data_IF_571887333616
#
_entry.id   IF_571887333616
#
_cell.length_a   1.000
_cell.length_b   1.000
_cell.length_c   1.000
_cell.angle_alpha   90.00
_cell.angle_beta   90.00
_cell.angle_gamma   90.00
#
_symmetry.space_group_name_H-M   'P 1'
#
loop_
_entity.id
_entity.type
_entity.pdbx_description
1 polymer ?
#
# COMPACT_ATOMS: atom_id res chain seq x y z
N UNK A 1 -5.77 10.56 13.28
CA UNK A 1 -6.55 11.64 12.02
C UNK A 1 -7.03 10.80 10.82
N UNK A 2 -6.18 10.40 9.95
CA UNK A 2 -5.87 10.30 8.43
C UNK A 2 -6.67 8.86 8.71
N UNK A 3 -6.38 7.79 9.41
CA UNK A 3 -6.70 6.46 9.48
C UNK A 3 -8.24 6.86 9.92
N UNK A 4 -8.70 7.82 10.44
CA UNK A 4 -10.17 8.01 10.98
C UNK A 4 -11.41 8.43 10.19
N UNK A 5 -10.14 9.43 9.49
CA UNK A 5 -11.18 9.80 7.93
C UNK A 5 -11.72 8.59 7.24
N UNK A 6 -10.78 7.56 7.09
CA UNK A 6 -10.76 6.77 6.28
C UNK A 6 -12.23 5.45 6.45
N UNK A 7 -12.59 5.41 7.89
CA UNK A 7 -13.43 5.27 8.43
C UNK A 7 -14.77 4.98 7.44
N UNK A 8 -14.76 6.28 6.81
CA UNK A 8 -15.94 6.84 6.21
C UNK A 8 -15.94 6.26 4.97
N UNK A 9 -14.97 5.89 3.81
CA UNK A 9 -14.71 5.46 3.35
C UNK A 9 -14.97 3.74 3.06
N UNK A 10 -15.18 2.95 4.26
CA UNK A 10 -15.46 1.54 4.00
C UNK A 10 -16.80 1.15 4.12
N UNK A 11 -17.35 0.13 3.17
CA UNK A 11 -18.94 -0.12 3.36
C UNK A 11 -18.78 -1.62 4.04
N UNK A 12 -19.98 -1.62 4.58
CA UNK A 12 -20.43 -3.14 5.10
C UNK A 12 -20.13 -4.52 3.85
N UNK A 13 -19.06 -4.80 4.28
CA UNK A 13 -19.25 -5.69 3.26
C UNK A 13 -17.20 -6.83 3.18
N UNK A 14 -17.42 -7.63 2.35
CA UNK A 14 -16.10 -8.36 2.47
C UNK A 14 -15.07 -7.52 1.97
N UNK A 15 -13.87 -7.83 2.81
CA UNK A 15 -12.50 -7.00 1.92
C UNK A 15 -11.50 -8.16 1.76
N UNK A 16 -10.76 -8.23 0.67
CA UNK A 16 -9.63 -9.43 0.67
C UNK A 16 -8.26 -8.03 0.77
N UNK A 17 -7.27 -9.04 1.24
CA UNK A 17 -6.05 -8.57 0.35
C UNK A 17 -5.29 -9.17 0.30
N UNK A 18 -4.45 -8.74 -0.91
CA UNK A 18 -3.82 -9.21 -2.16
C UNK A 18 -2.53 -8.41 -2.44
N UNK A 19 -1.43 -9.54 -2.58
CA UNK A 19 -0.03 -8.76 -2.47
C UNK A 19 0.36 -8.93 -4.03
N UNK A 20 0.44 -8.24 -4.47
CA UNK A 20 1.21 -8.34 -5.89
C UNK A 20 3.16 -7.64 -5.55
N UNK A 21 3.50 -8.75 -6.23
CA UNK A 21 5.27 -8.67 -5.93
C UNK A 21 5.45 -9.46 -7.08
N UNK A 22 6.66 -8.55 -7.53
CA UNK A 22 7.59 -8.86 -8.48
C UNK A 22 8.97 -9.67 -8.49
N UNK A 23 9.61 -10.33 -9.00
CA UNK A 23 10.96 -11.29 -9.02
C UNK A 23 12.22 -10.23 -8.95
N UNK A 24 12.84 -10.69 -7.98
CA UNK A 24 13.97 -9.93 -7.36
C UNK A 24 14.97 -9.33 -8.39
N UNK A 25 14.95 -10.37 -9.83
CA UNK A 25 15.83 -9.98 -10.81
C UNK A 25 15.68 -8.54 -11.50
N UNK A 26 14.49 -7.97 -11.47
CA UNK A 26 13.73 -6.72 -11.58
C UNK A 26 14.58 -5.70 -10.67
N UNK A 27 14.99 -6.08 -9.54
CA UNK A 27 15.51 -4.83 -8.85
C UNK A 27 16.17 -4.00 -9.13
N UNK A 28 17.29 -4.27 -9.67
CA UNK A 28 18.41 -3.49 -10.23
C UNK A 28 17.71 -2.77 -11.11
N UNK A 29 16.70 -2.42 -11.90
CA UNK A 29 15.93 -1.77 -12.73
C UNK A 29 15.20 -1.28 -12.77
N UNK A 30 14.11 -1.94 -11.14
CA UNK A 30 13.03 -0.84 -10.62
C UNK A 30 13.71 0.23 -9.58
N UNK A 31 14.81 0.11 -8.85
CA UNK A 31 15.68 1.26 -8.32
C UNK A 31 16.20 1.92 -9.06
N UNK A 32 16.75 1.41 -9.99
CA UNK A 32 17.32 3.03 -11.28
C UNK A 32 15.92 3.58 -11.78
N UNK A 33 14.71 3.21 -11.68
CA UNK A 33 13.72 3.69 -13.04
C UNK A 33 12.20 3.99 -11.42
N UNK A 34 12.54 4.50 -10.34
CA UNK A 34 11.62 3.65 -9.48
C UNK A 34 10.02 4.56 -9.54
N UNK A 35 10.13 6.09 -10.10
CA UNK A 35 8.51 6.55 -10.32
C UNK A 35 8.34 5.97 -11.51
N UNK A 36 8.56 5.67 -12.82
CA UNK A 36 8.41 5.16 -13.71
C UNK A 36 7.83 3.94 -13.75
N UNK A 37 8.85 2.68 -13.15
CA UNK A 37 8.24 1.50 -12.50
C UNK A 37 7.69 1.08 -11.36
N UNK A 38 7.25 1.61 -10.58
CA UNK A 38 6.35 2.05 -9.65
C UNK A 38 5.08 2.25 -10.11
N UNK A 39 5.13 3.66 -11.53
CA UNK A 39 3.66 3.21 -11.92
C UNK A 39 3.22 2.41 -12.70
N UNK A 40 3.90 1.87 -13.51
CA UNK A 40 3.91 0.67 -14.02
C UNK A 40 3.58 -0.69 -13.13
N UNK A 41 4.31 -0.95 -11.93
CA UNK A 41 3.17 -1.57 -10.91
C UNK A 41 1.65 -1.04 -10.73
N UNK A 42 0.98 -0.35 -10.21
CA UNK A 42 0.21 0.41 -10.21
C UNK A 42 -0.81 0.05 -11.47
N UNK A 43 -0.45 0.64 -12.84
CA UNK A 43 -0.75 0.09 -13.68
C UNK A 43 -1.66 -0.98 -14.22
N UNK A 44 -0.77 -2.25 -14.23
CA UNK A 44 -0.33 -3.63 -14.02
C UNK A 44 -1.52 -4.16 -13.38
N UNK A 45 -1.20 -3.38 -11.65
CA UNK A 45 -2.31 -4.72 -11.21
C UNK A 45 -4.01 -3.60 -10.94
N UNK A 46 -3.68 -2.13 -11.07
CA UNK A 46 -5.23 -1.99 -11.75
C UNK A 46 -6.40 -2.23 -13.00
N UNK A 47 -5.21 -2.69 -13.72
CA UNK A 47 -5.71 -3.17 -15.13
C UNK A 47 -5.82 -4.96 -14.90
N UNK A 48 -5.30 -5.53 -14.04
CA UNK A 48 -5.26 -6.81 -13.55
C UNK A 48 -6.41 -6.98 -13.04
N UNK A 49 -7.16 -6.21 -12.39
CA UNK A 49 -7.98 -6.43 -11.28
C UNK A 49 -9.41 -6.00 -11.77
N UNK A 50 -9.50 -4.56 -12.59
CA UNK A 50 -10.93 -4.60 -13.49
C UNK A 50 -10.53 -5.73 -14.68
N UNK A 51 -10.32 -6.21 -15.53
CA UNK A 51 -11.00 -6.97 -16.08
C UNK A 51 -10.78 -8.09 -15.77
N UNK A 52 -10.28 -8.59 -14.45
CA UNK A 52 -10.80 -10.22 -14.42
C UNK A 52 -12.39 -9.67 -13.31
N UNK A 53 -12.38 -8.50 -12.79
CA UNK A 53 -13.61 -8.13 -11.97
C UNK A 53 -14.88 -7.51 -13.04
N UNK A 54 -14.49 -6.91 -14.06
CA UNK A 54 -15.72 -6.63 -14.90
C UNK A 54 -15.93 -8.08 -15.76
N UNK A 55 -14.92 -9.22 -15.74
CA UNK A 55 -15.54 -10.52 -16.54
C UNK A 55 -16.49 -11.03 -16.07
N UNK A 56 -17.97 -11.15 -16.07
CA UNK A 56 -19.28 -12.42 -15.79
C UNK A 56 -18.94 -13.24 -15.37
N UNK A 57 -17.68 -14.25 -16.05
CA UNK A 57 -17.25 -15.72 -14.65
C UNK A 57 -16.81 -15.39 -13.85
N UNK A 58 -16.44 -14.37 -13.28
CA UNK A 58 -15.97 -14.03 -11.93
C UNK A 58 -16.70 -13.39 -11.19
N UNK A 59 -16.80 -11.82 -11.28
CA UNK A 59 -17.97 -11.04 -10.89
C UNK A 59 -18.49 -10.10 -11.68
N UNK A 60 -18.09 -9.97 -12.85
CA UNK A 60 -19.09 -8.82 -13.94
C UNK A 60 -19.68 -7.55 -13.07
N UNK A 61 -18.89 -6.85 -12.44
CA UNK A 61 -18.95 -5.67 -11.58
C UNK A 61 -17.79 -4.66 -11.70
N UNK A 62 -17.71 -3.37 -11.76
CA UNK A 62 -16.91 -2.88 -11.17
C UNK A 62 -16.96 -2.46 -9.60
N UNK A 63 -15.58 -2.81 -9.25
CA UNK A 63 -14.74 -3.26 -7.85
C UNK A 63 -14.70 -2.04 -7.23
N UNK A 64 -14.47 -1.70 -6.27
CA UNK A 64 -13.39 -0.24 -5.63
C UNK A 64 -12.25 -1.22 -4.53
N UNK A 65 -10.65 -0.46 -4.33
CA UNK A 65 -10.31 -0.83 -3.85
C UNK A 65 -9.06 0.35 -3.62
N UNK A 66 -8.03 0.36 -2.80
CA UNK A 66 -6.89 0.91 -2.26
C UNK A 66 -5.85 0.01 -2.49
N UNK A 67 -4.95 0.69 -3.22
CA UNK A 67 -3.29 0.23 -3.54
C UNK A 67 -2.59 0.77 -2.76
N UNK A 68 -1.59 0.25 -2.05
CA UNK A 68 -0.39 0.56 -1.30
C UNK A 68 0.85 -0.08 -1.67
N UNK A 69 2.11 1.24 -1.83
CA UNK A 69 3.37 0.74 -2.49
C UNK A 69 3.92 0.51 -1.33
N UNK A 70 4.81 -0.53 -0.87
CA UNK A 70 5.73 -0.85 -0.39
C UNK A 70 7.20 -1.52 -1.21
N UNK A 71 8.12 -1.29 -0.27
CA UNK A 71 9.38 -1.30 -1.11
C UNK A 71 10.84 -2.22 -0.31
N UNK A 72 10.23 -2.75 1.07
CA UNK A 72 10.99 -3.54 1.63
C UNK A 72 10.55 -4.67 2.01
N UNK A 73 11.08 -5.73 2.34
CA UNK A 73 11.25 -7.09 2.92
C UNK A 73 11.66 -6.95 4.42
N UNK A 74 11.41 -8.10 5.19
CA UNK A 74 11.80 -7.72 6.65
C UNK A 74 12.98 -7.49 7.21
N UNK A 75 13.99 -7.96 6.82
CA UNK A 75 15.05 -7.65 6.36
C UNK A 75 15.95 -5.65 6.03
N UNK A 76 14.81 -5.13 5.60
CA UNK A 76 14.77 -3.89 4.88
C UNK A 76 15.76 -4.12 3.46
N UNK A 77 15.70 -5.65 3.06
CA UNK A 77 15.75 -5.24 1.49
C UNK A 77 15.41 -4.84 0.34
N UNK A 78 15.53 -4.19 -0.60
CA UNK A 78 15.07 -3.57 -1.84
C UNK A 78 13.84 -4.78 -2.79
N UNK A 79 12.44 -4.58 -2.09
CA UNK A 79 11.19 -5.61 -2.36
C UNK A 79 10.31 -4.62 -3.20
N UNK A 80 9.79 -4.09 -3.42
CA UNK A 80 8.79 -3.73 -4.44
C UNK A 80 7.61 -4.01 -4.69
N UNK A 81 6.65 -4.05 -3.85
CA UNK A 81 5.23 -4.92 -4.30
C UNK A 81 3.95 -3.86 -3.45
N UNK A 82 3.00 -4.42 -4.25
CA UNK A 82 1.93 -3.58 -3.67
C UNK A 82 0.99 -4.27 -3.19
N UNK A 83 0.53 -4.00 -1.68
CA UNK A 83 -0.67 -4.26 -1.12
C UNK A 83 -2.17 -3.61 -1.50
N UNK A 84 -3.39 -4.63 -1.48
CA UNK A 84 -4.08 -4.08 -2.17
C UNK A 84 -5.40 -4.74 -1.29
N UNK A 85 -6.23 -3.49 -1.10
CA UNK A 85 -7.63 -3.74 0.04
C UNK A 85 -8.71 -4.12 -0.94
N UNK A 86 -9.02 -5.05 -1.45
CA UNK A 86 -9.96 -5.44 -2.60
C UNK A 86 -11.23 -5.28 -2.12
N UNK A 87 -12.19 -4.43 -2.41
CA UNK A 87 -13.72 -4.57 -1.85
C UNK A 87 -14.36 -5.86 -2.57
N UNK A 88 -15.23 -6.80 -2.02
CA UNK A 88 -15.46 -7.86 -2.01
C UNK A 88 -16.74 -8.11 -2.69
N UNK A 89 -17.48 -7.09 -3.35
CA UNK A 89 -18.09 -6.67 -4.57
C UNK A 89 -18.07 -5.61 -5.20
N UNK A 90 -19.26 -5.12 -6.11
CA UNK A 90 -19.33 -3.88 -6.63
C UNK A 90 -20.26 -3.83 -7.69
N UNK A 91 -20.42 -2.76 -8.10
CA UNK A 91 -21.42 -1.97 -8.97
C UNK A 91 -21.54 -2.48 -10.56
N UNK A 92 -22.84 -3.54 -10.88
CA UNK A 92 -23.04 -3.46 -12.34
C UNK A 92 -23.20 -2.35 -12.88
N UNK A 93 -23.12 -2.47 -14.39
CA UNK A 93 -23.38 -1.38 -15.12
C UNK A 93 -25.02 -0.41 -15.11
N UNK A 94 -26.05 -1.74 -14.45
CA UNK A 94 -27.55 -1.63 -13.86
C UNK A 94 -27.14 -0.25 -13.25
N UNK A 95 -26.14 -0.40 -12.25
CA UNK A 95 -26.12 0.41 -10.62
C UNK A 95 -26.54 -0.44 -9.65
N UNK A 96 -26.46 -1.89 -9.70
CA UNK A 96 -26.80 -3.52 -8.80
C UNK A 96 -25.74 -3.68 -8.17
N UNK A 97 -25.76 -3.83 -6.83
CA UNK A 97 -25.06 -4.12 -6.06
C UNK A 97 -24.64 -5.99 -6.47
N UNK A 98 -23.53 -6.77 -6.80
CA UNK A 98 -23.37 -7.72 -6.87
C UNK A 98 -21.74 -8.09 -6.00
N UNK A 99 -21.90 -9.07 -5.89
CA UNK A 99 -20.52 -9.82 -4.65
C UNK A 99 -20.52 -11.47 -4.83
N UNK A 100 -19.44 -12.51 -4.40
CA UNK A 100 -19.88 -13.71 -4.20
C UNK A 100 -19.50 -14.39 -2.84
N UNK A 101 -20.36 -13.51 -1.73
CA UNK A 101 -20.27 -13.53 -0.55
C UNK A 101 -18.68 -13.01 -0.12
N UNK A 102 -18.39 -14.16 1.15
CA UNK A 102 -17.36 -14.23 2.09
C UNK A 102 -16.10 -14.55 1.36
N UNK A 103 -15.86 -15.61 0.69
CA UNK A 103 -14.75 -16.08 -0.52
C UNK A 103 -14.25 -15.55 -1.58
N UNK A 104 -13.06 -15.87 -1.50
CA UNK A 104 -11.88 -14.85 -2.69
C UNK A 104 -12.37 -15.90 -3.99
N UNK A 105 -13.15 -14.50 -4.74
CA UNK A 105 -13.40 -14.96 -6.18
C UNK A 105 -12.25 -15.12 -7.47
N UNK A 106 -11.76 -14.34 -7.36
CA UNK A 106 -10.43 -14.56 -8.31
C UNK A 106 -9.92 -15.38 -8.31
N UNK A 107 -9.33 -16.05 -9.11
CA UNK A 107 -8.45 -17.63 -9.70
C UNK A 107 -6.85 -17.08 -9.39
N UNK A 108 -6.52 -17.23 -8.11
CA UNK A 108 -5.01 -16.64 -8.02
C UNK A 108 -4.07 -16.99 -9.37
N UNK A 109 -4.06 -17.90 -10.06
CA UNK A 109 -3.14 -18.26 -11.37
C UNK A 109 -3.23 -17.48 -12.57
N UNK A 110 -5.01 -17.20 -12.37
CA UNK A 110 -4.88 -16.30 -13.89
C UNK A 110 -4.32 -14.48 -13.22
N UNK A 111 -4.76 -14.44 -12.23
CA UNK A 111 -4.65 -13.20 -11.41
C UNK A 111 -2.65 -13.03 -11.43
N UNK A 112 -2.08 -14.07 -11.03
CA UNK A 112 -1.13 -14.36 -11.67
C UNK A 112 -0.50 -13.94 -12.61
N UNK A 113 -0.81 -14.83 -13.97
CA UNK A 113 -0.28 -14.59 -14.90
C UNK A 113 -0.65 -13.25 -15.95
N UNK A 114 -1.86 -12.85 -15.80
CA UNK A 114 -2.46 -11.62 -16.27
C UNK A 114 -1.56 -10.59 -16.13
N UNK A 115 -1.22 -10.01 -14.37
CA UNK A 115 -0.25 -9.08 -13.98
C UNK A 115 1.17 -9.49 -14.45
N UNK A 116 1.44 -10.24 -14.35
CA UNK A 116 2.54 -10.53 -14.93
C UNK A 116 2.98 -10.35 -16.46
N UNK A 117 2.02 -10.40 -17.09
CA UNK A 117 1.90 -10.40 -18.74
C UNK A 117 1.70 -8.75 -18.68
N UNK A 118 0.95 -8.05 -18.15
CA UNK A 118 0.74 -6.75 -18.41
C UNK A 118 2.37 -5.85 -18.04
N UNK A 119 2.82 -6.59 -16.68
CA UNK A 119 4.04 -5.35 -16.25
C UNK A 119 5.24 -5.89 -16.97
N UNK A 120 5.20 -6.76 -17.60
CA UNK A 120 6.28 -7.07 -18.62
C UNK A 120 6.00 -6.53 -20.05
N UNK A 121 5.39 -6.67 -20.09
CA UNK A 121 4.83 -6.22 -21.70
C UNK A 121 4.85 -4.72 -21.49
N UNK A 122 4.05 -3.58 -20.62
CA UNK A 122 5.17 -2.57 -20.27
C UNK A 122 5.92 -1.82 -20.07
N UNK A 123 7.06 -2.60 -19.69
CA UNK A 123 8.35 -2.86 -18.88
C UNK A 123 8.97 -2.63 -20.24
N UNK A 124 8.64 -3.94 -21.14
CA UNK A 124 9.42 -4.23 -22.72
C UNK A 124 8.89 -2.63 -23.55
N UNK A 125 7.57 -1.93 -23.65
CA UNK A 125 7.41 -0.68 -24.06
C UNK A 125 8.54 0.52 -23.88
N UNK A 126 8.82 0.79 -22.27
CA UNK A 126 9.47 1.75 -21.81
C UNK A 126 10.60 0.99 -22.07
N UNK A 127 11.21 0.29 -22.59
CA UNK A 127 12.60 -0.06 -23.11
C UNK A 127 12.66 0.06 -24.36
N UNK A 128 11.60 -0.37 -25.36
CA UNK A 128 11.90 -0.27 -26.79
C UNK A 128 11.83 1.47 -26.95
N UNK A 129 10.81 2.39 -25.98
CA UNK A 129 10.99 3.43 -26.32
C UNK A 129 12.10 4.76 -25.83
N UNK A 130 13.42 3.86 -25.38
CA UNK A 130 14.57 4.20 -24.36
C UNK A 130 13.77 5.34 -23.26
N UNK A 131 12.81 4.94 -22.78
CA UNK A 131 12.58 5.75 -21.18
C UNK A 131 13.12 4.90 -20.40
N UNK A 132 14.01 4.02 -20.04
CA UNK A 132 14.29 3.08 -18.77
C UNK A 132 15.99 4.02 -18.68
N UNK A 133 16.40 4.68 -17.56
CA UNK A 133 17.62 4.54 -17.27
C UNK A 133 18.60 3.23 -16.35
N UNK A 134 19.30 3.09 -16.84
CA UNK A 134 20.48 1.94 -16.24
C UNK A 134 21.59 2.69 -16.01
N UNK A 135 21.41 2.11 -14.32
CA UNK A 135 22.81 2.68 -13.51
C UNK A 135 23.33 1.37 -12.55
N UNK A 136 24.32 1.21 -12.39
CA UNK A 136 24.91 -0.08 -11.30
C UNK A 136 24.88 -1.72 -12.14
N UNK A 137 24.33 -2.49 -11.35
CA UNK A 137 23.95 -3.16 -11.86
C UNK A 137 23.26 -3.71 -12.55
N UNK A 138 22.32 -2.71 -13.68
CA UNK A 138 21.50 -2.52 -14.32
C UNK A 138 22.12 -2.35 -15.91
N UNK A 139 23.22 -1.54 -15.85
CA UNK A 139 23.88 -1.27 -16.99
C UNK A 139 23.98 -2.77 -18.28
N UNK A 140 23.67 -4.03 -18.18
CA UNK A 140 24.16 -4.68 -18.85
C UNK A 140 22.38 -5.05 -19.59
N UNK A 141 21.63 -4.18 -18.56
CA UNK A 141 20.05 -4.58 -19.79
C UNK A 141 19.93 -3.29 -20.60
N UNK A 142 21.10 -2.51 -20.70
CA UNK A 142 20.81 -1.50 -22.40
C UNK A 142 21.10 -2.65 -23.57
N UNK A 143 21.46 -3.49 -22.98
CA UNK A 143 22.17 -4.60 -24.49
C UNK A 143 20.36 -5.18 -24.84
N UNK A 144 20.74 -5.50 -25.62
CA UNK A 144 18.81 -5.96 -26.18
C UNK A 144 18.96 -7.82 -25.54
N UNK A 145 19.80 -8.60 -25.94
CA UNK A 145 19.74 -9.75 -25.56
C UNK A 145 19.69 -9.73 -24.14
N UNK A 146 20.56 -9.28 -23.08
CA UNK A 146 20.32 -9.47 -22.05
C UNK A 146 19.08 -8.63 -21.12
N UNK A 147 18.36 -7.85 -21.93
CA UNK A 147 16.90 -7.37 -21.34
C UNK A 147 16.36 -8.55 -22.03
N UNK A 148 16.36 -9.21 -23.14
CA UNK A 148 15.43 -10.38 -23.09
C UNK A 148 15.74 -11.55 -22.70
N UNK A 149 16.74 -11.70 -21.91
CA UNK A 149 17.32 -12.61 -21.27
C UNK A 149 16.41 -12.58 -19.68
N UNK A 150 16.66 -11.27 -19.16
CA UNK A 150 15.43 -10.81 -18.03
C UNK A 150 13.98 -11.28 -18.13
N UNK A 151 14.00 -10.88 -19.51
CA UNK A 151 12.32 -10.87 -19.36
C UNK A 151 12.12 -12.49 -19.58
N UNK A 152 12.76 -13.13 -20.14
CA UNK A 152 12.31 -14.28 -20.41
C UNK A 152 12.42 -15.00 -18.89
N UNK A 153 13.45 -15.14 -18.01
CA UNK A 153 13.37 -15.06 -16.68
C UNK A 153 12.12 -15.02 -15.97
N UNK A 154 12.24 -13.81 -16.17
CA UNK A 154 10.43 -13.43 -15.09
C UNK A 154 9.48 -14.16 -15.65
N UNK A 155 9.41 -14.63 -16.98
CA UNK A 155 8.37 -15.19 -17.36
C UNK A 155 8.06 -16.56 -17.33
N UNK A 156 9.58 -17.29 -16.97
CA UNK A 156 9.29 -18.72 -16.27
C UNK A 156 9.31 -18.87 -15.42
N UNK A 157 9.28 -17.79 -14.23
CA UNK A 157 8.64 -17.75 -12.77
C UNK A 157 7.41 -17.62 -12.50
N UNK A 158 7.00 -18.19 -11.09
CA UNK A 158 5.44 -18.06 -10.64
C UNK A 158 5.69 -16.10 -9.91
N UNK A 159 4.43 -15.77 -10.52
CA UNK A 159 4.63 -14.74 -9.57
C UNK A 159 3.42 -14.44 -8.60
N UNK A 160 3.25 -15.51 -7.62
CA UNK A 160 2.79 -16.28 -6.83
C UNK A 160 1.76 -14.92 -6.16
N UNK A 161 0.40 -14.24 -6.11
CA UNK A 161 0.32 -12.86 -5.65
C UNK A 161 -0.43 -13.87 -4.61
N UNK A 162 0.09 -13.00 -2.93
CA UNK A 162 -0.54 -13.75 -2.53
C UNK A 162 -1.88 -13.16 -1.37
N UNK A 163 -3.07 -14.14 -1.67
CA UNK A 163 -4.08 -13.75 -1.02
C UNK A 163 -4.92 -14.28 -0.09
N UNK A 164 -5.40 -13.31 0.92
CA UNK A 164 -5.99 -13.72 1.90
C UNK A 164 -7.34 -12.79 2.61
N UNK A 165 -7.64 -13.95 2.67
CA UNK A 165 -8.99 -13.01 3.35
C UNK A 165 -9.12 -12.09 4.81
N UNK A 166 -8.94 -11.15 4.98
CA UNK A 166 -8.37 -10.17 5.69
C UNK A 166 -9.09 -9.63 6.76
N UNK A 167 -10.60 -9.36 6.64
CA UNK A 167 -11.05 -8.66 7.68
C UNK A 167 -12.70 -8.66 7.79
N UNK A 168 -12.82 -9.19 9.54
CA UNK A 168 -14.27 -9.60 9.84
C UNK A 168 -14.94 -7.95 9.95
N UNK A 169 -15.47 -7.31 9.24
CA UNK A 169 -15.90 -6.10 9.01
C UNK A 169 -15.01 -4.85 8.80
N UNK A 170 -15.33 -3.45 8.93
CA UNK A 170 -14.69 -2.29 8.18
C UNK A 170 -13.49 -1.93 9.44
N UNK A 171 -13.48 -2.20 11.02
CA UNK A 171 -12.96 -1.90 11.35
C UNK A 171 -11.49 -2.37 11.31
N UNK A 172 -11.32 -3.37 10.79
CA UNK A 172 -10.30 -4.59 10.46
C UNK A 172 -9.29 -4.03 9.06
N UNK A 173 -10.09 -3.13 8.47
CA UNK A 173 -9.98 -2.58 7.04
C UNK A 173 -9.16 -1.01 7.69
N UNK A 174 -9.74 -0.77 8.47
CA UNK A 174 -9.13 0.48 8.92
C UNK A 174 -7.45 -0.15 9.89
N UNK A 175 -7.91 -0.69 10.78
CA UNK A 175 -6.80 -1.28 11.39
C UNK A 175 -5.83 -1.58 10.84
N UNK A 176 -5.69 -2.28 9.44
CA UNK A 176 -4.76 -2.45 8.34
C UNK A 176 -4.49 -0.88 7.50
N UNK A 177 -5.08 -0.78 7.12
CA UNK A 177 -4.79 0.92 6.29
C UNK A 177 -3.43 1.76 7.39
N UNK A 178 -4.10 1.59 8.53
CA UNK A 178 -3.43 2.66 9.22
C UNK A 178 -1.45 1.92 9.94
N UNK A 179 -1.73 0.52 10.00
CA UNK A 179 -0.41 -0.22 10.02
C UNK A 179 0.70 0.01 8.59
N UNK A 180 0.09 0.04 7.37
CA UNK A 180 0.66 -0.11 6.39
C UNK A 180 0.53 1.25 5.56
N UNK A 181 -0.02 2.37 5.87
CA UNK A 181 0.25 3.95 5.67
C UNK A 181 1.19 4.94 6.01
N UNK A 182 1.55 4.48 7.23
CA UNK A 182 2.23 4.98 8.42
C UNK A 182 3.93 4.64 8.59
N UNK A 183 4.00 3.06 8.03
CA UNK A 183 5.67 2.49 8.36
C UNK A 183 6.01 2.77 7.43
N UNK A 184 7.66 3.53 6.96
CA UNK A 184 8.65 2.79 6.64
C UNK A 184 9.06 1.41 6.59
N UNK A 185 10.39 1.42 6.37
CA UNK A 185 10.78 0.03 6.33
C UNK A 185 11.30 -0.71 7.50
N UNK A 186 10.77 0.24 8.74
CA UNK A 186 11.07 -0.63 9.94
C UNK A 186 10.56 0.46 10.96
N UNK A 187 10.13 -0.44 12.15
CA UNK A 187 9.08 0.30 12.93
C UNK A 187 10.15 0.21 14.65
N UNK A 188 9.96 1.34 14.59
CA UNK A 188 10.86 1.62 16.58
C UNK A 188 10.98 0.68 17.21
N UNK A 189 9.91 -0.27 17.70
CA UNK A 189 9.45 -1.73 18.55
C UNK A 189 10.72 -3.01 17.94
N UNK A 190 11.00 -3.03 16.47
CA UNK A 190 11.77 -3.59 16.14
C UNK A 190 13.37 -3.30 16.37
N UNK A 191 13.44 -2.34 16.54
CA UNK A 191 15.10 -1.97 17.24
C UNK A 191 15.56 -2.26 18.26
N UNK A 192 16.46 -2.67 18.80
CA UNK A 192 16.07 -3.54 19.47
C UNK A 192 17.96 -3.02 20.40
N UNK A 193 19.15 -2.54 20.00
CA UNK A 193 19.93 -1.63 20.69
C UNK A 193 20.81 -1.32 19.28
N UNK A 194 21.35 -0.18 19.69
CA UNK A 194 22.24 0.55 18.80
C UNK A 194 23.31 1.36 19.63
N UNK A 195 24.69 1.05 19.04
CA UNK A 195 26.02 1.20 19.67
C UNK A 195 26.12 2.19 18.51
N UNK A 196 27.77 2.78 18.69
CA UNK A 196 28.83 3.12 17.88
C UNK A 196 28.58 2.81 16.04
N UNK A 197 28.91 1.62 16.44
CA UNK A 197 28.95 0.51 14.70
C UNK A 197 27.85 -0.01 14.61
N UNK A 198 27.25 -0.27 14.84
CA UNK A 198 26.32 -1.49 15.11
C UNK A 198 24.81 -1.37 15.00
N UNK A 199 23.67 -1.33 14.28
CA UNK A 199 21.71 -1.38 14.82
C UNK A 199 21.80 -3.34 14.69
N UNK A 200 21.35 -3.59 15.98
CA UNK A 200 20.15 -4.63 15.71
C UNK A 200 19.07 -4.65 15.96
N UNK A 201 18.17 -5.07 14.98
CA UNK A 201 17.08 -5.34 15.19
C UNK A 201 16.30 -6.98 14.41
N UNK A 202 14.96 -6.57 15.35
CA UNK A 202 14.36 -8.16 14.75
C UNK A 202 14.14 -8.37 13.50
N UNK A 203 13.97 -8.87 12.86
CA UNK A 203 13.73 -9.60 11.81
C UNK A 203 12.88 -10.71 11.60
N UNK A 204 11.97 -11.30 10.98
CA UNK A 204 11.36 -12.13 10.37
C UNK A 204 11.64 -13.22 9.17
N UNK A 205 11.78 -14.18 9.55
CA UNK A 205 12.79 -15.18 8.94
C UNK A 205 11.57 -15.83 8.50
N UNK A 206 10.78 -15.97 7.30
CA UNK A 206 10.09 -16.50 6.17
C UNK A 206 10.13 -17.69 6.18
N UNK A 207 11.45 -18.18 6.09
CA UNK A 207 12.17 -19.27 5.71
C UNK A 207 11.75 -20.55 7.12
N UNK A 208 12.23 -19.89 8.05
CA UNK A 208 11.60 -20.62 9.38
C UNK A 208 10.20 -20.45 9.87
N UNK A 209 9.38 -20.54 9.31
CA UNK A 209 7.89 -20.40 9.43
C UNK A 209 7.38 -18.86 10.18
N UNK A 210 8.36 -17.61 9.75
CA UNK A 210 7.84 -16.21 10.12
C UNK A 210 8.68 -16.35 11.30
N UNK A 211 9.90 -17.04 11.89
CA UNK A 211 10.01 -16.81 13.33
C UNK A 211 10.78 -15.46 13.75
N UNK A 212 10.83 -14.62 14.51
CA UNK A 212 11.84 -13.60 14.74
C UNK A 212 13.03 -13.98 15.61
N UNK A 213 14.05 -13.22 14.47
CA UNK A 213 15.43 -13.41 15.46
C UNK A 213 15.90 -11.98 15.16
N UNK A 214 17.03 -12.18 15.98
CA UNK A 214 17.64 -10.51 16.02
C UNK A 214 19.04 -10.53 14.69
N UNK A 215 18.82 -9.63 14.23
CA UNK A 215 19.95 -8.98 12.82
C UNK A 215 20.57 -8.35 13.05
N UNK A 216 22.24 -7.91 13.32
CA UNK A 216 22.74 -6.84 13.53
C UNK A 216 23.84 -6.86 12.19
N UNK A 217 23.44 -5.33 12.04
CA UNK A 217 24.66 -4.84 10.77
C UNK A 217 24.95 -3.56 11.24
N UNK A 218 25.89 -3.17 9.89
CA UNK A 218 26.75 -1.76 10.74
C UNK A 218 25.19 -0.62 10.10
N UNK A 219 25.96 0.59 11.40
CA UNK A 219 24.89 1.48 11.23
C UNK A 219 24.72 2.01 9.98
N UNK A 220 26.13 2.18 8.94
CA UNK A 220 26.18 2.68 7.61
C UNK A 220 25.17 1.88 6.82
N UNK A 221 24.88 0.42 6.95
CA UNK A 221 24.54 -0.20 6.20
C UNK A 221 23.19 -0.28 6.45
N UNK A 222 22.56 -0.32 7.73
CA UNK A 222 21.42 0.21 8.22
C UNK A 222 21.11 1.55 7.87
N UNK A 223 21.64 2.53 7.55
CA UNK A 223 21.24 3.94 7.05
C UNK A 223 21.32 3.97 5.62
N UNK A 224 21.88 3.04 4.86
CA UNK A 224 21.80 2.92 3.35
C UNK A 224 20.34 2.02 3.24
N UNK A 225 19.92 0.73 3.49
CA UNK A 225 18.50 0.04 3.56
C UNK A 225 17.78 1.32 3.99
N UNK A 226 18.07 1.94 4.70
CA UNK A 226 16.39 2.75 5.09
C UNK A 226 16.34 4.17 4.20
N UNK A 227 17.48 4.64 3.82
CA UNK A 227 17.30 5.13 2.07
C UNK A 227 16.78 4.92 1.16
N UNK A 228 17.15 3.69 0.76
CA UNK A 228 16.84 2.69 -0.38
C UNK A 228 15.03 2.58 -0.42
N UNK A 229 14.31 3.11 0.78
CA UNK A 229 12.99 3.27 0.64
C UNK A 229 11.99 4.27 0.96
N UNK A 230 12.41 5.83 0.69
CA UNK A 230 12.50 6.31 0.64
C UNK A 230 11.97 6.65 -0.77
N UNK A 231 10.45 7.10 -1.29
CA UNK A 231 10.12 7.28 -2.64
C UNK A 231 10.34 8.48 -3.18
N UNK A 232 10.22 8.63 -4.59
CA UNK A 232 10.49 10.11 -5.35
C UNK A 232 9.83 11.13 -4.88
N UNK A 233 10.44 12.05 -4.75
CA UNK A 233 9.60 13.11 -4.93
C UNK A 233 8.34 13.58 -5.05
N UNK A 234 7.28 13.58 -4.28
CA UNK A 234 5.37 13.49 -4.60
C UNK A 234 4.90 12.73 -5.36
N UNK A 235 6.08 11.71 -4.96
CA UNK A 235 5.63 9.82 -5.32
C UNK A 235 4.20 9.76 -4.67
N UNK A 236 2.92 9.35 -5.01
CA UNK A 236 1.56 9.26 -4.48
C UNK A 236 1.87 7.66 -4.12
N UNK A 237 1.99 7.62 -2.55
CA UNK A 237 2.01 6.02 -1.86
C UNK A 237 1.15 5.14 -1.97
N UNK A 238 -0.40 5.88 -2.01
CA UNK A 238 -1.97 5.31 -2.08
C UNK A 238 -2.46 5.76 -2.52
N UNK A 239 -3.06 4.50 -3.52
CA UNK A 239 -4.03 5.42 -4.24
C UNK A 239 -5.26 3.94 -4.24
N UNK A 240 -6.00 5.17 -5.05
CA UNK A 240 -7.86 4.74 -4.79
C UNK A 240 -8.26 5.00 -6.31
N UNK A 241 -8.73 3.50 -6.33
CA UNK A 241 -9.42 2.77 -7.40
C UNK A 241 -10.57 2.60 -7.79
N UNK A 242 -11.41 2.38 -8.78
CA UNK A 242 -12.58 1.88 -9.01
C UNK A 242 -13.66 2.59 -7.86
N UNK A 243 -14.77 2.06 -7.18
CA UNK A 243 -15.59 2.98 -6.31
C UNK A 243 -15.24 3.41 -5.48
N UNK A 244 -13.92 3.62 -5.44
CA UNK A 244 -13.01 4.12 -4.22
C UNK A 244 -12.51 5.48 -5.02
N UNK A 245 -12.30 5.78 -6.13
CA UNK A 245 -11.60 6.49 -6.76
C UNK A 245 -11.79 7.81 -5.75
N UNK A 246 -11.41 8.94 -5.69
CA UNK A 246 -11.37 9.90 -4.83
C UNK A 246 -12.60 11.12 -5.86
N UNK A 247 -12.97 10.99 -6.52
CA UNK A 247 -13.16 11.75 -7.47
C UNK A 247 -15.00 11.39 -7.70
N UNK A 248 -15.00 10.28 -7.81
CA UNK A 248 -16.27 9.54 -7.53
C UNK A 248 -17.08 8.72 -6.26
N UNK A 249 -15.84 8.78 -5.59
CA UNK A 249 -16.33 7.98 -4.30
C UNK A 249 -17.92 8.26 -3.24
N UNK A 250 -17.83 9.37 -3.44
CA UNK A 250 -18.83 10.04 -2.66
C UNK A 250 -19.95 9.43 -3.14
N UNK A 251 -20.39 9.59 -4.40
CA UNK A 251 -21.58 8.98 -5.24
C UNK A 251 -22.00 7.43 -4.62
N UNK A 252 -20.72 7.10 -5.49
CA UNK A 252 -20.67 5.41 -5.60
C UNK A 252 -20.75 4.73 -3.84
N UNK A 253 -20.11 5.11 -2.76
CA UNK A 253 -20.26 4.79 -1.62
C UNK A 253 -21.43 4.91 -1.08
N UNK A 254 -22.52 6.15 -1.42
CA UNK A 254 -23.69 6.79 -0.56
C UNK A 254 -24.73 5.39 -1.52
N UNK A 255 -24.41 5.47 -2.60
CA UNK A 255 -25.17 4.20 -3.54
C UNK A 255 -25.21 2.56 -3.00
N UNK A 256 -23.95 2.16 -2.98
CA UNK A 256 -23.51 0.97 -2.51
C UNK A 256 -24.49 0.60 -0.96
N UNK A 257 -23.88 1.96 -0.20
CA UNK A 257 -25.01 1.95 1.00
C UNK A 257 -26.04 1.88 1.05
N UNK A 258 -26.75 2.93 0.50
CA UNK A 258 -28.26 2.00 0.16
C UNK A 258 -28.85 0.62 -0.75
N UNK A 259 -28.01 0.66 -1.17
CA UNK A 259 -28.14 -0.77 -1.88
C UNK A 259 -28.27 -2.18 -1.04
N UNK A 260 -26.97 -2.08 -0.03
CA UNK A 260 -26.60 -3.14 0.72
C UNK A 260 -27.66 -2.69 1.98
N UNK A 261 -28.30 -1.81 2.08
CA UNK A 261 -29.03 -1.59 3.42
C UNK A 261 -27.96 -1.10 4.65
N UNK A 262 -26.66 -0.78 4.60
CA UNK A 262 -25.43 -0.53 5.30
C UNK A 262 -25.57 0.85 6.11
N UNK A 263 -25.10 0.65 7.36
CA UNK A 263 -24.52 1.97 8.48
C UNK A 263 -23.24 2.40 8.08
N UNK A 264 -23.36 3.99 7.61
CA UNK A 264 -22.20 4.96 7.76
C UNK A 264 -21.38 4.85 8.84
N UNK A 265 -20.05 4.69 8.75
CA UNK A 265 -19.12 4.70 10.03
C UNK A 265 -18.81 6.25 9.70
N UNK A 266 -19.07 7.22 10.83
CA UNK A 266 -18.58 8.28 10.70
C UNK A 266 -17.27 8.49 11.48
N UNK A 267 -16.31 9.88 11.25
CA UNK A 267 -15.10 9.68 11.97
C UNK A 267 -15.28 10.23 13.15
N UNK A 268 -14.88 9.49 14.02
CA UNK A 268 -14.92 10.64 15.49
C UNK A 268 -14.01 11.44 15.96
N UNK A 269 -13.23 11.89 14.65
CA UNK A 269 -12.50 12.94 15.11
C UNK A 269 -12.78 14.30 14.23
N UNK A 270 -13.77 14.12 13.04
CA UNK A 270 -14.07 15.02 11.75
C UNK A 270 -14.33 16.57 12.23
N UNK A 271 -14.78 16.65 13.37
CA UNK A 271 -15.60 18.01 14.08
C UNK A 271 -15.07 18.37 15.29
N UNK A 272 -13.50 17.75 15.81
CA UNK A 272 -13.09 17.89 17.08
C UNK A 272 -11.72 19.24 16.83
N UNK A 273 -11.43 19.71 17.36
CA UNK A 273 -10.22 20.75 17.39
C UNK A 273 -8.96 19.96 18.12
N UNK A 274 -7.62 20.66 17.79
CA UNK A 274 -6.56 19.69 18.08
C UNK A 274 -6.32 19.36 19.64
N UNK A 275 -6.61 20.01 20.45
CA UNK A 275 -6.82 19.67 22.09
C UNK A 275 -8.08 18.76 22.19
N UNK A 276 -8.81 18.65 21.76
CA UNK A 276 -10.19 17.68 21.89
C UNK A 276 -9.33 16.11 21.33
N UNK A 277 -9.26 16.07 20.00
CA UNK A 277 -8.11 15.29 19.64
C UNK A 277 -7.15 14.71 20.20
N UNK A 278 -6.60 14.98 20.84
CA UNK A 278 -4.85 14.93 21.66
C UNK A 278 -5.42 14.29 23.00
N UNK A 279 -6.33 15.04 23.57
CA UNK A 279 -6.73 14.45 24.83
C UNK A 279 -7.67 12.99 24.38
N UNK A 280 -8.95 13.00 23.14
CA UNK A 280 -9.32 11.56 23.29
C UNK A 280 -8.14 10.38 22.12
N UNK A 281 -7.19 10.82 21.76
CA UNK A 281 -6.34 10.00 21.70
C UNK A 281 -5.21 9.20 22.28
N UNK A 282 -4.90 10.14 23.23
CA UNK A 282 -3.54 10.02 23.83
C UNK A 282 -4.00 10.06 25.25
N UNK A 283 -4.81 10.75 26.06
CA UNK A 283 -5.41 11.22 27.47
C UNK A 283 -4.38 12.35 27.59
N UNK A 284 -4.28 13.26 26.86
CA UNK A 284 -2.97 14.24 26.97
C UNK A 284 -4.00 15.57 26.91
N UNK A 285 -4.84 16.00 28.27
CA UNK A 285 -4.98 17.80 28.63
C UNK A 285 -4.47 18.62 28.26
N UNK A 286 -3.95 19.30 26.78
CA UNK A 286 -3.45 20.16 26.27
C UNK A 286 -3.81 21.61 26.58
N UNK A 287 -5.02 22.06 27.76
CA UNK A 287 -5.84 22.79 27.64
C UNK A 287 -5.37 23.35 29.16
N UNK A 288 -4.87 22.33 29.74
CA UNK A 288 -4.74 22.47 31.23
C UNK A 288 -3.20 21.87 31.81
N UNK A 289 -2.71 22.95 33.00
CA UNK A 289 -1.08 23.29 33.08
C UNK A 289 -1.50 21.71 33.86
N UNK A 290 -0.47 21.09 33.42
CA UNK A 290 -0.24 19.99 34.54
C UNK A 290 0.75 20.32 35.67
N UNK A 291 1.25 21.56 36.03
CA UNK A 291 1.86 21.84 37.35
C UNK A 291 0.93 22.34 38.14
N UNK A 292 -0.23 23.12 37.53
CA UNK A 292 -0.95 23.99 38.48
C UNK A 292 -2.34 23.80 38.39
N UNK A 293 -3.04 22.95 37.35
CA UNK A 293 -4.07 22.60 37.13
C UNK A 293 -5.48 23.88 36.64
N UNK A 294 -4.62 24.63 35.91
CA UNK A 294 -5.24 26.24 35.73
C UNK A 294 -5.07 25.83 33.87
N UNK A 295 -6.95 26.07 33.55
CA UNK A 295 -6.94 25.67 31.76
C UNK A 295 -5.95 27.27 31.42
N UNK A 296 -5.16 26.78 30.35
CA UNK A 296 -4.22 27.30 29.59
C UNK A 296 -5.61 27.86 28.61
N UNK A 297 -5.21 29.15 27.97
CA UNK A 297 -6.21 30.08 27.33
C UNK A 297 -6.33 29.53 25.78
N UNK A 298 -6.79 30.05 24.81
CA UNK A 298 -6.50 29.80 23.93
C UNK A 298 -5.04 30.37 23.41
N UNK A 299 -4.72 29.65 22.55
CA UNK A 299 -3.30 29.80 21.74
C UNK A 299 -3.80 30.80 20.36
N UNK A 300 -3.63 32.79 20.86
CA UNK A 300 -3.78 32.79 19.93
C UNK A 300 -2.18 32.76 19.00
N UNK A 301 -3.02 33.31 17.79
CA UNK A 301 -1.95 32.62 16.30
C UNK A 301 -1.10 34.31 16.39
N UNK A 302 -0.02 33.65 16.78
CA UNK A 302 0.48 35.09 16.46
C UNK A 302 1.55 34.54 14.78
N UNK A 303 0.58 35.09 14.12
CA UNK A 303 0.77 35.40 12.84
C UNK A 303 2.37 35.70 12.68
N UNK A 304 3.44 35.15 12.38
CA UNK A 304 4.75 35.51 12.41
C UNK A 304 4.77 36.95 11.28
N UNK A 305 4.99 37.98 11.70
CA UNK A 305 5.53 39.29 11.29
C UNK A 305 6.13 38.91 9.86
N UNK A 306 6.10 38.69 9.29
CA UNK A 306 7.17 39.03 7.86
C UNK A 306 8.33 40.05 8.53
N UNK A 307 9.39 39.73 8.49
CA UNK A 307 10.56 40.50 8.48
C UNK A 307 11.39 40.68 7.14
#
# INVERSE_FOLDING_TARGET
MWMDKRREDVLDAPYFHIVFTVPQELNPLIYSNQQLLYDTLYHSVSATINELTADTKHLGAKVGYICVLHTWGSEMNFHPHIHVILLGGGLTAKNQWRDKGKEFFLPVKVLSKLFQGKYLDELKILWEENKLQFHGSSVKYRNHYAFKELLNTCYEKDWIPHCKKTFNGAQSVINYLGKYTHRIAISNHRIIRMDENTVTYYVKDYREKGKWKEFTISGVEFIRRFLMHVPPKRFVRIRHYGLLCTRSKTKHLALCRNLLGCKQYLSRLKDMETPQILETLYDIKVTVCKCCGYHLGKTQQRIPLRI
#
